data_IF_841288109982
#
_entry.id   IF_841288109982
#
_cell.length_a   1.000
_cell.length_b   1.000
_cell.length_c   1.000
_cell.angle_alpha   90.00
_cell.angle_beta   90.00
_cell.angle_gamma   90.00
#
_symmetry.space_group_name_H-M   'P 1'
#
loop_
_entity.id
_entity.type
_entity.pdbx_description
1 polymer ?
#
# COMPACT_ATOMS: atom_id res chain seq x y z
N UNK A 1 16.94 10.53 -13.72
CA UNK A 1 17.67 11.69 -13.34
C UNK A 1 16.46 12.79 -13.33
N UNK A 2 16.04 13.27 -12.02
CA UNK A 2 14.93 13.84 -11.17
C UNK A 2 15.73 15.29 -11.19
N UNK A 3 14.81 15.93 -11.72
CA UNK A 3 15.18 17.04 -12.18
C UNK A 3 14.05 18.26 -11.93
N UNK A 4 14.25 18.84 -10.58
CA UNK A 4 13.28 19.53 -9.79
C UNK A 4 13.33 21.13 -10.45
N UNK A 5 12.20 22.68 -10.72
CA UNK A 5 12.08 23.08 -11.57
C UNK A 5 12.86 24.19 -10.55
N UNK A 6 14.27 24.85 -11.14
CA UNK A 6 15.28 25.82 -10.20
C UNK A 6 14.32 27.09 -9.87
N UNK A 7 14.10 27.41 -8.22
CA UNK A 7 14.04 28.97 -7.95
C UNK A 7 14.89 29.39 -7.73
N UNK A 8 15.55 30.73 -8.14
CA UNK A 8 16.99 31.24 -8.10
C UNK A 8 17.40 31.97 -6.93
N UNK A 9 18.66 31.36 -6.56
CA UNK A 9 18.87 31.67 -5.05
C UNK A 9 19.24 30.21 -4.30
N UNK A 10 19.36 28.94 -4.47
CA UNK A 10 19.03 27.85 -3.64
C UNK A 10 20.46 26.83 -4.12
N UNK A 11 20.74 26.13 -2.50
CA UNK A 11 22.28 25.67 -2.43
C UNK A 11 22.74 24.74 -3.57
N UNK A 12 23.94 24.25 -4.00
CA UNK A 12 24.08 23.40 -5.43
C UNK A 12 23.30 22.38 -5.57
N UNK A 13 22.81 22.13 -6.56
CA UNK A 13 22.11 20.79 -6.83
C UNK A 13 23.25 19.77 -6.84
N UNK A 14 23.06 18.77 -5.95
CA UNK A 14 23.40 17.65 -6.24
C UNK A 14 22.85 16.12 -7.36
N UNK A 15 22.87 16.50 -8.39
CA UNK A 15 22.19 15.37 -9.01
C UNK A 15 22.61 14.01 -8.38
N UNK A 16 21.55 13.39 -8.01
CA UNK A 16 21.50 11.78 -7.77
C UNK A 16 21.11 11.23 -8.77
N UNK A 17 21.01 10.04 -8.50
CA UNK A 17 20.48 8.73 -8.77
C UNK A 17 19.47 7.80 -7.99
N UNK A 18 18.33 8.14 -8.42
CA UNK A 18 17.26 7.11 -7.40
C UNK A 18 17.50 5.69 -8.22
N UNK A 19 17.25 4.94 -6.81
CA UNK A 19 17.75 3.30 -6.84
C UNK A 19 16.49 2.69 -6.18
N UNK A 20 15.79 0.98 -6.76
CA UNK A 20 14.48 1.02 -5.53
C UNK A 20 15.83 -0.88 -5.57
N UNK A 21 15.46 -1.18 -3.96
CA UNK A 21 15.65 -2.31 -3.39
C UNK A 21 14.59 -2.79 -3.42
N UNK A 22 14.56 -4.32 -3.48
CA UNK A 22 13.85 -5.11 -3.15
C UNK A 22 14.63 -6.32 -2.02
N UNK A 23 13.93 -6.09 -1.09
CA UNK A 23 14.75 -7.38 0.00
C UNK A 23 13.51 -8.59 0.48
N UNK A 24 14.61 -9.38 0.80
CA UNK A 24 14.31 -10.28 1.42
C UNK A 24 14.13 -10.64 2.63
N UNK A 25 12.98 -10.74 3.95
CA UNK A 25 13.07 -10.80 5.31
C UNK A 25 12.89 -12.35 5.65
N UNK A 26 14.12 -13.17 5.60
CA UNK A 26 13.72 -14.57 6.31
C UNK A 26 13.48 -14.89 7.51
N UNK A 27 14.11 -14.01 8.37
CA UNK A 27 14.05 -14.27 10.01
C UNK A 27 12.88 -13.89 10.23
N UNK A 28 11.98 -14.29 11.50
CA UNK A 28 10.78 -13.71 12.38
C UNK A 28 11.40 -12.47 12.88
N UNK A 29 12.45 -12.98 13.42
CA UNK A 29 13.60 -12.11 14.30
C UNK A 29 14.56 -11.54 13.47
N UNK A 30 15.57 -9.86 14.27
CA UNK A 30 16.09 -9.43 13.55
C UNK A 30 15.91 -8.35 12.71
N UNK A 31 16.90 -7.33 12.17
CA UNK A 31 16.59 -6.32 11.25
C UNK A 31 17.82 -6.29 9.73
N UNK A 32 17.95 -7.69 9.49
CA UNK A 32 18.26 -8.06 8.03
C UNK A 32 17.53 -8.59 7.77
N UNK A 33 18.21 -7.99 5.82
CA UNK A 33 17.54 -8.28 4.52
C UNK A 33 18.35 -8.62 3.83
N UNK A 34 17.74 -9.76 2.68
CA UNK A 34 18.89 -10.19 1.65
C UNK A 34 18.42 -9.19 0.30
N UNK A 35 18.87 -8.60 -0.60
CA UNK A 35 18.61 -7.65 -1.47
C UNK A 35 18.58 -8.28 -2.72
N UNK A 36 17.22 -9.03 -2.77
CA UNK A 36 16.64 -9.94 -4.38
C UNK A 36 17.43 -9.08 -5.20
N UNK A 37 16.72 -7.87 -5.77
CA UNK A 37 16.96 -6.84 -6.80
C UNK A 37 17.57 -4.94 -6.11
N UNK A 38 18.26 -4.86 -7.05
CA UNK A 38 18.47 -3.87 -7.12
C UNK A 38 18.08 -2.71 -7.92
N UNK A 39 18.36 -2.02 -8.27
CA UNK A 39 17.93 -1.49 -9.63
C UNK A 39 18.05 -0.01 -9.69
N UNK A 40 18.69 0.80 -11.05
CA UNK A 40 18.30 1.92 -10.99
C UNK A 40 17.07 2.82 -11.55
N UNK A 41 16.23 3.44 -10.89
CA UNK A 41 15.11 3.83 -11.54
C UNK A 41 15.50 4.71 -12.44
N UNK A 42 14.88 4.66 -13.88
CA UNK A 42 15.28 5.69 -14.93
C UNK A 42 14.23 6.79 -15.40
N UNK A 43 14.64 7.31 -16.08
CA UNK A 43 14.22 9.05 -16.05
C UNK A 43 12.89 9.09 -16.51
N UNK A 44 12.82 7.99 -17.00
CA UNK A 44 11.66 7.81 -17.45
C UNK A 44 10.33 6.42 -17.11
N UNK A 45 10.84 6.05 -15.74
CA UNK A 45 9.43 5.49 -14.82
C UNK A 45 9.89 6.34 -13.71
N UNK A 46 8.73 5.63 -13.02
CA UNK A 46 8.49 5.73 -11.69
C UNK A 46 8.83 4.94 -10.72
N UNK A 47 8.66 5.06 -9.79
CA UNK A 47 9.48 4.43 -8.36
C UNK A 47 8.31 3.33 -8.45
N UNK A 48 7.36 3.43 -8.48
CA UNK A 48 6.11 2.66 -8.11
C UNK A 48 5.76 1.35 -9.77
N UNK A 49 6.19 1.87 -10.52
CA UNK A 49 6.45 1.46 -11.84
C UNK A 49 7.41 0.56 -11.59
N UNK A 50 9.09 1.25 -11.04
CA UNK A 50 10.13 0.18 -10.85
C UNK A 50 9.63 -0.89 -9.68
N UNK A 51 9.02 -1.23 -8.97
CA UNK A 51 8.97 -1.37 -7.32
C UNK A 51 7.58 -2.79 -7.87
N UNK A 52 6.95 -2.53 -8.71
CA UNK A 52 5.93 -3.03 -9.58
C UNK A 52 6.70 -4.20 -10.82
N UNK A 53 7.17 -3.93 -11.07
CA UNK A 53 8.25 -4.64 -11.95
C UNK A 53 8.81 -5.77 -11.53
N UNK A 54 10.24 -5.33 -10.48
CA UNK A 54 10.74 -5.98 -9.58
C UNK A 54 9.81 -7.34 -8.64
N UNK A 55 8.44 -6.52 -8.23
CA UNK A 55 7.93 -7.28 -7.20
C UNK A 55 7.06 -8.58 -8.46
N UNK A 56 7.12 -8.38 -9.88
CA UNK A 56 6.41 -9.49 -10.68
C UNK A 56 7.94 -10.00 -10.87
N UNK A 57 9.12 -9.87 -11.00
CA UNK A 57 10.85 -10.88 -11.49
C UNK A 57 10.36 -11.87 -9.96
N UNK A 58 10.40 -11.40 -9.26
CA UNK A 58 10.40 -12.26 -8.08
C UNK A 58 9.19 -13.44 -7.94
N UNK A 59 7.86 -12.77 -7.99
CA UNK A 59 7.23 -13.37 -7.54
C UNK A 59 6.52 -14.57 -8.69
N UNK A 60 8.13 -14.54 -10.12
CA UNK A 60 7.52 -15.96 -11.00
C UNK A 60 8.91 -16.94 -10.31
N UNK A 61 9.71 -16.50 -9.89
CA UNK A 61 10.40 -17.36 -9.33
C UNK A 61 10.23 -18.56 -7.78
N UNK A 62 9.31 -17.54 -6.92
CA UNK A 62 8.52 -17.85 -6.05
C UNK A 62 7.56 -18.72 -5.60
N UNK A 63 8.03 -20.29 -4.99
CA UNK A 63 6.97 -21.43 -5.12
C UNK A 63 5.92 -21.01 -4.18
N UNK A 64 6.00 -19.95 -3.20
CA UNK A 64 4.73 -19.48 -2.43
C UNK A 64 4.16 -18.31 -2.93
N UNK A 65 3.29 -17.71 -2.20
CA UNK A 65 2.78 -15.80 -2.38
C UNK A 65 3.40 -15.23 -1.32
N UNK A 66 4.33 -14.68 -1.56
CA UNK A 66 4.86 -13.45 -0.11
C UNK A 66 3.81 -12.47 0.12
N UNK A 67 4.14 -11.80 1.41
CA UNK A 67 3.95 -10.29 1.47
C UNK A 67 4.83 -9.41 1.80
N UNK A 68 4.54 -8.38 0.64
CA UNK A 68 5.17 -7.57 0.09
C UNK A 68 5.10 -5.90 0.73
N UNK A 69 5.68 -5.97 1.83
CA UNK A 69 5.86 -4.38 2.57
C UNK A 69 6.33 -3.09 1.72
N UNK A 70 5.27 -2.13 1.48
CA UNK A 70 6.23 -1.01 1.16
C UNK A 70 5.21 0.27 2.15
N UNK A 71 6.28 1.48 2.09
CA UNK A 71 5.77 2.43 3.07
C UNK A 71 4.63 3.78 1.82
N UNK A 72 4.33 4.27 2.61
CA UNK A 72 3.35 5.75 2.58
C UNK A 72 3.60 6.48 1.10
N UNK A 73 4.29 6.23 0.17
CA UNK A 73 4.46 6.29 -1.31
C UNK A 73 4.11 4.98 -2.18
N UNK A 74 3.93 4.34 -1.70
CA UNK A 74 3.20 3.06 -2.59
C UNK A 74 1.84 2.68 -2.25
N UNK A 75 1.35 3.28 -1.29
CA UNK A 75 0.09 3.50 -0.60
C UNK A 75 -0.59 4.56 -1.59
N UNK A 76 -0.87 4.12 -2.69
CA UNK A 76 -2.11 4.93 -3.60
C UNK A 76 -2.87 3.94 -5.13
N UNK A 77 -4.03 4.12 -5.13
CA UNK A 77 -4.50 3.39 -6.34
C UNK A 77 -3.73 2.82 -7.63
N UNK A 78 -2.66 3.88 -7.71
CA UNK A 78 -1.95 3.90 -8.93
C UNK A 78 -0.62 2.54 -9.22
N UNK A 79 -0.38 2.43 -7.81
CA UNK A 79 0.51 1.52 -7.01
C UNK A 79 -0.55 -0.09 -7.24
N UNK A 80 -1.32 -0.29 -6.48
CA UNK A 80 -2.58 -1.20 -6.42
C UNK A 80 -2.64 -1.18 -8.15
N UNK A 81 -2.75 -0.62 -8.58
CA UNK A 81 -3.44 -0.95 -10.66
C UNK A 81 -2.21 -1.64 -11.06
N UNK A 82 -0.87 -1.34 -10.56
CA UNK A 82 0.16 -1.38 -11.38
C UNK A 82 0.39 -3.27 -10.73
N UNK A 83 0.03 -3.23 -9.51
CA UNK A 83 0.01 -4.73 -8.86
C UNK A 83 -1.25 -6.08 -8.83
N UNK A 84 -2.26 -5.15 -9.53
CA UNK A 84 -3.21 -6.37 -8.92
C UNK A 84 -2.89 -7.47 -9.80
N UNK A 85 -2.58 -8.06 -10.54
CA UNK A 85 -2.31 -9.29 -11.55
C UNK A 85 -1.10 -10.02 -10.71
N UNK A 86 -0.11 -9.33 -10.07
CA UNK A 86 1.00 -10.00 -9.54
C UNK A 86 0.08 -11.24 -8.42
N UNK A 87 0.83 -12.23 -8.05
CA UNK A 87 0.59 -12.93 -7.23
C UNK A 87 1.69 -13.10 -5.68
N UNK A 88 1.23 -11.64 -5.15
CA UNK A 88 1.90 -11.32 -4.02
C UNK A 88 0.54 -10.61 -3.01
N UNK A 89 0.58 -10.81 -1.76
CA UNK A 89 -0.18 -10.06 -0.77
C UNK A 89 0.55 -8.88 -0.64
N UNK A 90 -0.22 -7.28 0.00
CA UNK A 90 0.60 -6.44 0.02
C UNK A 90 0.34 -5.92 1.38
N UNK A 91 1.35 -5.32 2.29
CA UNK A 91 0.89 -4.06 3.22
C UNK A 91 1.70 -3.24 3.13
N UNK A 92 0.50 -1.93 2.76
CA UNK A 92 1.11 -0.95 2.41
C UNK A 92 0.86 0.28 3.61
N UNK A 93 1.89 1.03 3.92
CA UNK A 93 1.55 2.10 4.70
C UNK A 93 1.13 3.25 4.07
N UNK A 94 -0.44 3.90 4.89
CA UNK A 94 -1.03 4.77 3.80
C UNK A 94 -0.73 6.13 4.90
N UNK A 95 -0.52 6.99 3.70
CA UNK A 95 -0.66 7.77 5.32
C UNK A 95 -2.27 8.94 4.98
N UNK A 96 -1.97 9.93 6.11
CA UNK A 96 -3.24 10.23 7.18
C UNK A 96 -4.37 10.74 6.65
N UNK A 97 -3.79 11.84 5.39
CA UNK A 97 -4.69 12.55 4.18
C UNK A 97 -5.21 11.69 3.36
N UNK A 98 -5.33 10.35 3.34
CA UNK A 98 -5.29 9.55 2.53
C UNK A 98 -7.09 9.64 3.15
N UNK A 99 -7.95 8.96 1.56
CA UNK A 99 -9.68 8.75 2.15
C UNK A 99 -10.13 7.44 1.01
N UNK A 100 -10.29 6.51 1.67
CA UNK A 100 -10.75 5.20 1.07
C UNK A 100 -12.19 5.21 1.17
N UNK A 101 -13.12 4.34 0.56
CA UNK A 101 -14.10 4.26 0.12
C UNK A 101 -14.80 2.71 0.41
N UNK A 102 -15.86 3.23 1.26
CA UNK A 102 -16.89 1.91 1.11
C UNK A 102 -17.28 0.97 -0.38
N UNK A 103 -17.79 -0.19 0.09
CA UNK A 103 -18.98 -0.51 -1.32
C UNK A 103 -19.78 0.38 -1.36
N UNK A 104 -20.38 0.76 -2.83
CA UNK A 104 -21.68 1.31 -2.66
C UNK A 104 -23.28 0.96 -2.42
N UNK A 105 -24.09 1.28 -1.61
CA UNK A 105 -25.18 0.23 -1.51
C UNK A 105 -26.14 -0.16 -2.75
N UNK A 106 -26.93 -1.44 -2.84
CA UNK A 106 -27.67 -1.85 -3.81
C UNK A 106 -27.89 -0.78 -5.13
N UNK A 107 -27.84 -0.94 -6.01
CA UNK A 107 -28.54 0.39 -6.87
C UNK A 107 -29.95 0.13 -7.08
N UNK A 108 -30.61 1.20 -6.88
CA UNK A 108 -32.16 0.76 -6.82
C UNK A 108 -33.51 2.26 -8.21
N UNK A 109 -32.15 2.91 -8.93
CA UNK A 109 -32.68 4.09 -9.44
C UNK A 109 -32.59 3.83 -11.09
N UNK A 110 -32.54 5.02 -11.84
CA UNK A 110 -32.43 5.36 -13.29
C UNK A 110 -31.01 6.50 -13.55
N UNK A 111 -30.59 5.72 -14.14
CA UNK A 111 -29.22 6.39 -14.46
C UNK A 111 -27.80 5.61 -13.74
N UNK A 112 -26.68 5.59 -13.91
CA UNK A 112 -25.39 5.47 -13.52
C UNK A 112 -25.41 5.47 -11.97
N UNK A 113 -25.10 4.02 -12.01
CA UNK A 113 -25.06 3.32 -10.44
C UNK A 113 -23.18 4.26 -9.74
N UNK A 114 -23.93 4.65 -8.34
CA UNK A 114 -22.57 4.92 -7.72
C UNK A 114 -21.77 4.00 -7.34
N UNK A 115 -20.59 4.17 -7.97
CA UNK A 115 -19.36 3.29 -7.61
C UNK A 115 -18.67 3.37 -6.51
N UNK A 116 -19.29 4.24 -5.27
CA UNK A 116 -18.13 4.36 -4.14
C UNK A 116 -19.84 4.94 -3.29
N UNK A 117 -19.40 3.91 -1.69
CA UNK A 117 -19.98 4.60 -0.80
C UNK A 117 -19.65 5.53 0.01
N UNK A 118 -19.83 5.40 1.07
CA UNK A 118 -19.41 6.27 2.37
C UNK A 118 -17.70 6.57 2.07
N UNK A 119 -17.04 7.65 2.75
CA UNK A 119 -15.69 7.85 2.35
C UNK A 119 -15.18 7.67 4.37
N UNK A 120 -14.29 6.48 4.01
CA UNK A 120 -13.33 6.01 5.12
C UNK A 120 -12.24 7.43 5.24
N UNK A 121 -12.12 7.91 6.16
CA UNK A 121 -10.69 9.27 5.75
C UNK A 121 -9.91 8.99 7.42
N UNK A 122 -8.68 8.64 6.59
CA UNK A 122 -8.06 7.88 7.79
C UNK A 122 -7.75 9.25 9.19
N UNK A 123 -7.16 10.79 8.55
CA UNK A 123 -7.30 11.21 9.27
C UNK A 123 -8.53 11.73 10.23
N UNK A 124 -9.50 11.09 10.39
CA UNK A 124 -10.73 11.75 10.97
C UNK A 124 -11.47 10.23 11.29
N UNK A 125 -11.16 9.96 12.58
CA UNK A 125 -11.53 8.69 13.12
C UNK A 125 -13.22 8.24 13.06
N UNK A 126 -13.94 9.45 13.22
CA UNK A 126 -15.64 10.03 13.14
C UNK A 126 -15.96 8.97 11.64
N UNK A 127 -15.51 8.65 10.60
CA UNK A 127 -15.62 8.24 9.20
C UNK A 127 -14.92 7.20 9.17
N UNK A 128 -14.93 6.20 10.54
CA UNK A 128 -14.00 4.94 10.05
C UNK A 128 -15.24 3.99 10.01
N UNK A 129 -16.20 4.34 11.03
CA UNK A 129 -17.05 3.40 11.62
C UNK A 129 -16.67 1.81 12.42
N UNK A 130 -17.75 1.22 12.71
CA UNK A 130 -17.12 -0.42 13.66
C UNK A 130 -16.25 -1.13 12.38
N UNK A 131 -14.98 -1.11 13.06
CA UNK A 131 -14.30 -2.59 12.45
C UNK A 131 -14.74 -3.44 12.47
N UNK A 132 -14.29 -4.24 11.55
CA UNK A 132 -14.50 -6.05 11.15
C UNK A 132 -13.76 -6.70 12.21
N UNK A 133 -12.49 -6.53 12.53
CA UNK A 133 -12.12 -7.45 13.83
C UNK A 133 -10.97 -6.39 14.46
N UNK A 134 -11.10 -6.53 15.70
CA UNK A 134 -10.03 -6.62 16.59
C UNK A 134 -9.72 -7.26 17.19
N UNK A 135 -8.05 -7.10 17.37
CA UNK A 135 -6.84 -8.09 17.93
C UNK A 135 -6.08 -7.30 18.93
N UNK A 136 -6.08 -8.03 20.52
CA UNK A 136 -4.76 -6.94 21.06
C UNK A 136 -4.20 -8.43 21.91
N UNK A 137 -2.88 -7.68 21.67
CA UNK A 137 -1.65 -8.62 21.90
C UNK A 137 -0.79 -7.86 22.71
N UNK A 138 0.14 -8.58 23.34
CA UNK A 138 1.07 -8.22 24.58
C UNK A 138 2.16 -8.58 23.64
N UNK A 139 3.26 -7.10 23.08
CA UNK A 139 4.64 -7.69 22.74
C UNK A 139 5.70 -7.08 23.72
N UNK A 140 6.69 -7.97 24.09
CA UNK A 140 7.86 -8.01 24.72
C UNK A 140 8.52 -6.20 24.89
N UNK A 141 8.44 -5.60 23.18
CA UNK A 141 9.34 -4.69 22.90
C UNK A 141 7.79 -3.22 23.46
N UNK A 142 7.10 -3.35 22.58
CA UNK A 142 5.93 -1.95 22.80
C UNK A 142 4.81 -2.12 23.75
N UNK A 143 4.89 -3.39 24.11
CA UNK A 143 3.64 -2.89 25.49
C UNK A 143 2.25 -4.24 25.02
N UNK A 144 1.55 -3.43 25.27
CA UNK A 144 0.47 -3.85 24.94
C UNK A 144 0.03 -2.90 23.46
N UNK A 145 -0.52 -3.46 22.54
CA UNK A 145 -1.03 -3.91 20.91
C UNK A 145 -2.76 -4.04 20.34
N UNK A 146 -2.79 -3.19 19.95
CA UNK A 146 -4.44 -3.29 19.91
C UNK A 146 -4.66 -2.94 18.12
N UNK A 147 -4.85 -3.80 17.48
CA UNK A 147 -4.84 -4.29 16.20
C UNK A 147 -6.32 -3.95 15.62
N UNK A 148 -7.19 -3.34 14.87
CA UNK A 148 -8.29 -2.59 14.23
C UNK A 148 -8.55 -3.35 13.13
N UNK A 149 -9.09 -3.96 12.30
CA UNK A 149 -9.32 -3.89 11.10
C UNK A 149 -11.03 -3.62 10.05
N UNK A 150 -10.59 -2.94 9.09
CA UNK A 150 -11.47 -2.80 8.38
C UNK A 150 -11.07 -3.42 6.90
N UNK A 151 -12.68 -4.01 6.45
CA UNK A 151 -12.55 -4.73 5.58
C UNK A 151 -13.84 -4.01 4.13
N UNK A 152 -14.01 -4.28 2.70
CA UNK A 152 -14.45 -4.38 1.78
C UNK A 152 -13.86 -2.36 1.64
N UNK A 153 -12.44 -1.97 1.79
CA UNK A 153 -12.72 -0.49 1.17
C UNK A 153 -11.41 -0.49 0.09
N UNK A 154 -12.17 0.59 -0.77
CA UNK A 154 -11.04 0.89 -1.54
C UNK A 154 -10.47 2.43 -1.97
N UNK A 155 -9.50 2.42 -3.01
CA UNK A 155 -9.45 3.68 -3.56
C UNK A 155 -10.15 4.15 -4.75
N UNK A 156 -10.66 5.28 -4.28
CA UNK A 156 -11.46 5.76 -5.23
C UNK A 156 -11.19 5.77 -6.43
N UNK A 157 -9.50 5.77 -7.01
CA UNK A 157 -9.27 5.58 -8.36
C UNK A 157 -8.87 3.69 -8.46
N UNK A 158 -9.21 3.18 -7.84
CA UNK A 158 -9.32 1.22 -7.93
C UNK A 158 -10.69 0.82 -7.33
N UNK A 159 -11.96 1.31 -7.93
CA UNK A 159 -12.36 0.69 -7.36
C UNK A 159 -13.25 -0.59 -7.50
N UNK A 160 -12.63 -1.71 -8.32
CA UNK A 160 -13.02 -2.92 -9.07
C UNK A 160 -12.21 -4.19 -7.79
N UNK A 161 -11.52 -3.82 -6.73
CA UNK A 161 -11.41 -4.68 -5.34
C UNK A 161 -12.52 -4.89 -4.55
N UNK A 162 -14.00 -5.57 -5.46
CA UNK A 162 -14.90 -5.93 -4.60
C UNK A 162 -14.96 -7.89 -4.56
N UNK A 163 -14.31 -8.27 -5.49
CA UNK A 163 -14.16 -9.63 -5.35
C UNK A 163 -13.57 -10.52 -5.78
N UNK A 164 -12.30 -9.63 -6.22
CA UNK A 164 -10.54 -10.66 -6.89
C UNK A 164 -9.25 -9.95 -5.76
N UNK A 165 -9.15 -10.28 -4.40
CA UNK A 165 -7.74 -10.37 -3.43
C UNK A 165 -8.00 -10.97 -2.44
N UNK A 166 -7.52 -11.86 -2.47
CA UNK A 166 -7.15 -12.63 -1.26
C UNK A 166 -8.65 -13.54 -0.09
N UNK A 167 -8.83 -14.76 0.09
CA UNK A 167 -9.18 -15.52 1.15
C UNK A 167 -9.49 -14.10 2.49
N UNK A 168 -8.98 -13.19 2.32
CA UNK A 168 -8.94 -12.09 3.39
C UNK A 168 -8.79 -10.24 3.01
N UNK A 169 -9.73 -10.03 3.05
CA UNK A 169 -9.21 -8.72 2.06
C UNK A 169 -8.21 -8.02 2.90
N UNK A 170 -8.17 -7.25 2.65
CA UNK A 170 -6.61 -6.39 3.02
C UNK A 170 -7.23 -5.59 3.89
N UNK A 171 -6.54 -5.40 5.29
CA UNK A 171 -6.63 -5.15 6.65
C UNK A 171 -6.32 -3.82 6.43
N UNK A 172 -6.77 -3.08 6.43
CA UNK A 172 -6.27 -1.56 7.21
C UNK A 172 -6.10 -2.07 8.45
N UNK A 173 -4.96 -2.23 9.35
CA UNK A 173 -4.69 -2.49 10.92
C UNK A 173 -4.39 -0.95 11.20
N UNK A 174 -4.59 -0.64 12.00
CA UNK A 174 -4.29 0.44 13.26
C UNK A 174 -3.76 0.07 14.45
N UNK A 175 -2.50 0.63 15.01
CA UNK A 175 -2.06 -0.37 15.57
C UNK A 175 -1.74 0.83 16.89
N UNK A 176 -2.53 0.84 17.96
CA UNK A 176 -2.83 1.90 19.23
C UNK A 176 -1.61 0.86 19.96
N UNK A 177 -1.02 1.71 20.75
CA UNK A 177 -0.01 1.51 21.70
C UNK A 177 0.05 2.68 22.70
#
# INVERSE_FOLDING_TARGET
MHQPNLVEGNKPIVLGHDYSTLGWVPEMSGSWAIPLCHERISSFETAAQRAAFQLRQVCRDLSVRPIATYDSEYGSAAFMNLTEDIPADLLLRLRPNRCLYKAPEPYSGSGRPRKHGDKFQLANADSWGDSSATFSLEDETVGQVQIQQWSDLHFKKHPNDISKLFESPIPIALVYG
#
